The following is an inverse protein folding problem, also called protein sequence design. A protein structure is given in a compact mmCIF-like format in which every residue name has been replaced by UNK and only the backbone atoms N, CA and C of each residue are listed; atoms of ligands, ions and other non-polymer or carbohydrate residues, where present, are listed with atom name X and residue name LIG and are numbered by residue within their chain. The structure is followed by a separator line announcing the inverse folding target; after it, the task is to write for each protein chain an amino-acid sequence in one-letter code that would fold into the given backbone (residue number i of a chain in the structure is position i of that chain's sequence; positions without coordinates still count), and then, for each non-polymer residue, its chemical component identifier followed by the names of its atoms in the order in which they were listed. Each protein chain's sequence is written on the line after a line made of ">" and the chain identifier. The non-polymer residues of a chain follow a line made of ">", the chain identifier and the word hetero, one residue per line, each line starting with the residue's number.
data_IF_038518480703
#
_entry.id   IF_038518480703
#
_cell.length_a   1.000
_cell.length_b   1.000
_cell.length_c   1.000
_cell.angle_alpha   90.00
_cell.angle_beta   90.00
_cell.angle_gamma   90.00
#
_symmetry.space_group_name_H-M   'P 1'
#
loop_
_entity.id
_entity.type
_entity.pdbx_description
1 polymer ?
#
# COMPACT_ATOMS: atom_id res chain seq x y z
N UNK A 1 -6.16 3.26 -39.72
CA UNK A 1 -6.23 4.15 -38.45
C UNK A 1 -7.81 4.33 -38.09
N UNK A 2 -8.15 3.16 -37.33
CA UNK A 2 -9.82 3.00 -37.20
C UNK A 2 -10.34 4.04 -35.95
N UNK A 3 -11.13 4.94 -36.58
CA UNK A 3 -12.15 5.87 -35.81
C UNK A 3 -12.78 4.98 -34.77
N UNK A 4 -12.08 5.65 -33.33
CA UNK A 4 -12.50 4.95 -32.18
C UNK A 4 -14.19 5.18 -32.08
N UNK A 5 -15.05 4.52 -31.79
CA UNK A 5 -16.21 4.67 -31.74
C UNK A 5 -16.89 5.70 -30.96
N UNK A 6 -17.48 7.26 -31.49
CA UNK A 6 -18.29 8.15 -30.14
C UNK A 6 -18.22 7.87 -28.69
N UNK A 7 -19.05 6.63 -29.16
CA UNK A 7 -19.19 5.72 -27.19
C UNK A 7 -18.34 5.44 -26.91
N UNK A 8 -17.47 5.08 -27.06
CA UNK A 8 -16.18 4.62 -26.37
C UNK A 8 -15.05 5.76 -26.02
N UNK A 9 -14.82 6.84 -26.38
CA UNK A 9 -14.77 7.98 -25.77
C UNK A 9 -15.48 8.71 -24.91
N UNK A 10 -16.93 8.70 -25.01
CA UNK A 10 -17.67 8.77 -23.81
C UNK A 10 -17.30 8.15 -22.47
N UNK A 11 -17.22 6.83 -22.91
CA UNK A 11 -16.88 5.66 -21.78
C UNK A 11 -15.82 5.92 -20.82
N UNK A 12 -14.63 6.41 -22.09
CA UNK A 12 -13.40 6.60 -21.61
C UNK A 12 -13.34 8.23 -20.91
N UNK A 13 -14.27 9.22 -20.88
CA UNK A 13 -14.89 10.52 -20.55
C UNK A 13 -15.91 10.12 -18.98
N UNK A 14 -16.47 9.20 -19.29
CA UNK A 14 -16.74 9.23 -17.72
C UNK A 14 -16.47 8.57 -16.98
N UNK A 15 -15.54 7.46 -17.32
CA UNK A 15 -14.67 6.76 -16.44
C UNK A 15 -13.38 8.10 -15.33
N UNK A 16 -12.54 8.87 -16.42
CA UNK A 16 -12.22 9.92 -16.53
C UNK A 16 -13.22 10.78 -15.04
N UNK A 17 -13.53 11.05 -15.59
CA UNK A 17 -14.61 12.38 -14.97
C UNK A 17 -14.76 11.82 -13.67
N UNK A 18 -15.08 10.57 -13.55
CA UNK A 18 -15.71 10.46 -12.09
C UNK A 18 -14.45 10.01 -11.28
N UNK A 19 -13.33 9.71 -11.62
CA UNK A 19 -11.75 9.60 -11.01
C UNK A 19 -11.33 11.22 -10.83
N UNK A 20 -11.72 12.01 -11.54
CA UNK A 20 -11.42 13.30 -10.91
C UNK A 20 -12.48 14.02 -10.52
N UNK A 21 -13.67 13.65 -9.99
CA UNK A 21 -14.70 13.79 -8.65
C UNK A 21 -14.48 13.10 -7.55
N UNK A 22 -13.85 12.05 -7.70
CA UNK A 22 -13.45 11.68 -6.79
C UNK A 22 -11.80 12.30 -5.67
N UNK A 23 -11.40 12.92 -6.45
CA UNK A 23 -10.19 13.60 -6.09
C UNK A 23 -10.47 15.17 -5.62
N UNK A 24 -11.77 15.80 -6.10
CA UNK A 24 -12.18 16.67 -5.42
C UNK A 24 -12.89 16.99 -4.46
N UNK A 25 -13.79 15.54 -3.83
CA UNK A 25 -13.99 15.34 -2.75
C UNK A 25 -12.63 15.14 -1.69
N UNK A 26 -11.84 14.59 -2.04
CA UNK A 26 -10.01 14.16 -0.71
C UNK A 26 -9.70 15.37 -0.74
N UNK A 27 -9.55 16.56 -2.00
CA UNK A 27 -9.21 17.87 -1.24
C UNK A 27 -10.05 19.00 -0.65
N UNK A 28 -11.34 18.51 -0.65
CA UNK A 28 -12.38 19.37 0.27
C UNK A 28 -11.85 19.42 2.05
N UNK A 29 -11.24 18.12 2.13
CA UNK A 29 -11.54 18.16 3.93
C UNK A 29 -9.98 18.39 4.61
N UNK A 30 -8.88 18.62 3.97
CA UNK A 30 -8.31 19.11 5.05
C UNK A 30 -8.07 20.79 5.82
N UNK A 31 -8.67 20.65 6.34
CA UNK A 31 -8.59 21.99 7.88
C UNK A 31 -7.23 22.65 7.96
N UNK A 32 -6.93 23.84 7.43
CA UNK A 32 -6.11 24.66 7.30
C UNK A 32 -5.45 24.91 8.97
N UNK A 33 -4.34 24.45 9.53
CA UNK A 33 -3.57 24.76 10.57
C UNK A 33 -3.08 26.26 10.55
N UNK A 34 -3.39 27.28 11.19
CA UNK A 34 -2.17 28.16 11.42
C UNK A 34 -1.43 28.25 12.40
N UNK A 35 -0.25 28.06 12.36
CA UNK A 35 0.94 28.57 12.96
C UNK A 35 0.36 29.32 14.88
N UNK A 36 1.63 28.99 15.44
CA UNK A 36 2.32 29.48 16.10
C UNK A 36 3.40 28.81 16.74
N UNK A 37 4.49 28.94 16.54
CA UNK A 37 5.94 29.42 17.23
C UNK A 37 6.05 28.34 18.70
N UNK A 38 7.71 27.69 18.69
CA UNK A 38 8.39 28.20 19.52
C UNK A 38 9.25 26.32 19.75
N UNK A 39 10.70 25.98 19.30
CA UNK A 39 11.39 25.66 19.57
C UNK A 39 11.60 24.78 20.82
N UNK A 40 12.02 23.45 21.26
CA UNK A 40 12.96 23.24 22.18
C UNK A 40 12.97 21.53 20.93
N UNK A 41 14.21 21.58 20.85
CA UNK A 41 14.90 20.12 20.03
C UNK A 41 14.66 18.47 20.88
N UNK A 42 14.55 18.01 20.08
CA UNK A 42 14.78 16.65 20.55
C UNK A 42 13.99 15.82 19.48
N UNK A 43 14.35 15.76 18.59
CA UNK A 43 14.13 15.03 16.74
C UNK A 43 14.27 13.39 17.55
N UNK A 44 13.04 13.11 18.04
CA UNK A 44 12.59 11.44 17.75
C UNK A 44 12.77 11.46 16.53
N UNK A 45 13.67 10.41 15.89
CA UNK A 45 13.27 9.99 14.90
C UNK A 45 11.97 9.27 14.43
N UNK A 46 11.14 9.92 13.89
CA UNK A 46 9.61 9.53 13.47
C UNK A 46 9.70 8.58 12.72
N UNK A 47 9.14 7.24 12.66
CA UNK A 47 8.55 6.52 11.62
C UNK A 47 8.33 6.95 10.27
N UNK A 48 8.28 7.90 9.79
CA UNK A 48 7.78 8.70 9.21
C UNK A 48 8.39 9.05 7.91
N UNK A 49 9.97 9.38 8.15
CA UNK A 49 11.09 9.37 7.30
C UNK A 49 11.09 8.64 5.70
N UNK A 50 10.25 7.53 6.16
CA UNK A 50 10.80 6.66 4.97
C UNK A 50 8.92 6.10 4.43
N UNK A 51 8.13 6.88 4.69
CA UNK A 51 6.83 6.89 4.36
C UNK A 51 6.79 8.14 2.90
N UNK A 52 6.04 7.96 1.84
CA UNK A 52 5.92 8.68 1.12
C UNK A 52 4.59 9.12 0.55
N UNK A 53 3.56 7.80 1.05
CA UNK A 53 2.33 8.11 0.66
C UNK A 53 1.58 7.16 0.61
N UNK A 54 0.41 7.19 1.12
CA UNK A 54 -0.56 5.71 0.81
C UNK A 54 -1.86 6.16 0.14
N UNK A 55 -2.69 5.33 -0.33
CA UNK A 55 -3.45 5.53 -1.20
C UNK A 55 -4.19 4.30 -0.89
N UNK A 56 -5.52 4.34 -1.22
CA UNK A 56 -6.68 3.70 -0.93
C UNK A 56 -7.85 3.62 -2.17
N UNK A 57 -7.96 2.68 -3.18
CA UNK A 57 -9.56 2.52 -3.63
C UNK A 57 -9.90 1.41 -3.37
N UNK A 58 -11.34 1.58 -3.89
CA UNK A 58 -12.68 1.06 -3.92
C UNK A 58 -13.28 0.62 -5.54
N UNK A 59 -13.26 -0.37 -6.07
CA UNK A 59 -14.12 -0.71 -7.28
C UNK A 59 -15.45 -1.68 -7.13
N UNK A 60 -16.66 -1.57 -7.65
CA UNK A 60 -17.73 -2.36 -8.07
C UNK A 60 -17.45 -3.42 -8.56
N UNK A 61 -17.34 -4.50 -8.11
CA UNK A 61 -17.27 -6.24 -9.36
C UNK A 61 -17.97 -6.06 -10.29
N UNK A 62 -19.35 -5.28 -10.18
CA UNK A 62 -20.68 -5.85 -10.97
C UNK A 62 -20.41 -4.73 -12.10
N UNK A 63 -19.88 -3.22 -11.82
CA UNK A 63 -19.42 -2.56 -12.46
C UNK A 63 -18.71 -2.29 -13.65
N UNK A 64 -17.30 -3.26 -12.82
CA UNK A 64 -16.15 -3.78 -13.79
C UNK A 64 -17.01 -4.61 -14.79
N UNK A 65 -17.50 -5.66 -14.18
CA UNK A 65 -18.29 -7.03 -15.04
C UNK A 65 -19.38 -6.15 -16.43
N UNK A 66 -19.78 -5.56 -16.06
CA UNK A 66 -20.69 -4.45 -16.99
C UNK A 66 -19.64 -3.85 -17.70
N UNK A 67 -18.53 -2.74 -17.47
CA UNK A 67 -17.71 -2.84 -18.84
C UNK A 67 -17.24 -3.92 -19.14
N UNK A 68 -16.42 -4.86 -18.71
CA UNK A 68 -15.92 -5.49 -19.79
C UNK A 68 -17.05 -6.46 -20.89
N UNK A 69 -18.10 -6.36 -20.46
CA UNK A 69 -19.34 -7.07 -21.20
C UNK A 69 -19.54 -6.05 -22.20
N UNK A 70 -19.43 -4.78 -21.84
CA UNK A 70 -20.08 -3.95 -23.13
C UNK A 70 -19.12 -3.58 -23.86
N UNK A 71 -17.67 -3.53 -23.36
CA UNK A 71 -16.61 -3.23 -24.34
C UNK A 71 -15.39 -3.78 -23.91
N UNK A 72 -15.06 -5.16 -24.33
CA UNK A 72 -14.23 -6.34 -24.27
C UNK A 72 -12.91 -6.01 -24.93
N UNK A 73 -12.79 -5.07 -25.80
CA UNK A 73 -11.09 -4.06 -26.02
C UNK A 73 -10.58 -3.25 -25.00
N UNK A 74 -11.56 -3.58 -23.58
CA UNK A 74 -11.40 -2.46 -22.55
C UNK A 74 -9.90 -2.76 -21.94
N UNK A 75 -10.27 -4.37 -21.38
CA UNK A 75 -8.84 -5.21 -20.61
C UNK A 75 -7.93 -4.76 -21.70
N UNK A 76 -7.96 -5.13 -22.73
CA UNK A 76 -6.53 -4.78 -23.78
C UNK A 76 -5.80 -3.59 -23.35
N UNK A 77 -6.94 -2.55 -23.25
CA UNK A 77 -6.31 -0.98 -23.08
C UNK A 77 -5.90 -0.90 -21.90
N UNK A 78 -6.43 -1.47 -20.57
CA UNK A 78 -6.33 -0.73 -19.26
C UNK A 78 -5.10 -2.10 -18.60
N UNK A 79 -5.49 -3.47 -18.80
CA UNK A 79 -4.36 -4.33 -18.02
C UNK A 79 -3.20 -5.10 -19.31
N UNK A 80 -2.51 -5.08 -18.57
CA UNK A 80 -0.97 -5.68 -19.21
C UNK A 80 -1.54 -7.26 -19.53
N UNK A 81 -0.96 -8.03 -20.35
CA UNK A 81 -0.89 -9.14 -20.80
C UNK A 81 -0.96 -10.30 -19.71
N UNK A 82 -0.17 -9.82 -18.93
CA UNK A 82 -0.21 -10.85 -17.64
C UNK A 82 -1.13 -11.00 -16.39
N UNK A 83 -1.56 -9.98 -15.98
CA UNK A 83 -2.74 -9.49 -15.62
C UNK A 83 -4.02 -10.20 -16.40
N UNK A 84 -4.11 -9.64 -17.56
CA UNK A 84 -5.21 -10.83 -18.21
C UNK A 84 -5.25 -12.26 -18.22
N UNK A 85 -4.13 -12.79 -18.19
CA UNK A 85 -4.16 -14.37 -18.61
C UNK A 85 -4.14 -14.49 -17.10
N UNK A 86 -3.82 -14.29 -15.81
CA UNK A 86 -3.88 -14.04 -14.21
C UNK A 86 -5.41 -14.18 -14.64
N UNK A 87 -6.05 -13.33 -14.84
CA UNK A 87 -7.67 -13.17 -14.76
C UNK A 87 -8.66 -14.28 -15.11
N UNK A 88 -8.22 -14.52 -16.51
CA UNK A 88 -8.66 -15.39 -16.96
C UNK A 88 -8.92 -17.00 -17.10
N UNK A 89 -7.63 -17.03 -15.63
CA UNK A 89 -6.76 -18.25 -15.28
C UNK A 89 -8.05 -18.64 -14.16
N UNK A 90 -9.31 -17.83 -14.04
CA UNK A 90 -9.95 -17.80 -11.97
C UNK A 90 -11.49 -18.09 -12.55
N UNK A 91 -12.08 -18.34 -11.63
CA UNK A 91 -13.45 -18.71 -11.76
C UNK A 91 -14.17 -17.14 -11.98
N UNK A 92 -13.88 -16.28 -11.51
CA UNK A 92 -14.70 -14.95 -11.72
C UNK A 92 -13.37 -13.64 -12.13
N UNK A 93 -13.26 -13.77 -13.58
CA UNK A 93 -12.45 -12.60 -14.00
C UNK A 93 -12.77 -11.44 -13.70
N UNK A 94 -13.63 -10.92 -13.37
CA UNK A 94 -14.23 -9.91 -13.07
C UNK A 94 -13.88 -9.33 -11.85
N UNK A 95 -13.65 -10.17 -10.94
CA UNK A 95 -13.53 -9.54 -9.27
C UNK A 95 -11.73 -9.40 -9.62
N UNK A 96 -10.70 -10.08 -10.06
CA UNK A 96 -9.67 -9.59 -10.19
C UNK A 96 -9.21 -8.96 -11.10
N UNK A 97 -9.99 -7.99 -12.64
CA UNK A 97 -9.90 -6.87 -12.98
C UNK A 97 -10.14 -5.64 -12.47
N UNK A 98 -10.99 -6.04 -11.08
CA UNK A 98 -11.71 -5.07 -10.13
C UNK A 98 -10.90 -4.74 -8.91
N UNK A 99 -9.98 -5.68 -8.55
CA UNK A 99 -8.52 -5.44 -7.84
C UNK A 99 -7.38 -5.04 -7.98
N UNK A 100 -7.20 -5.59 -9.85
CA UNK A 100 -5.98 -4.71 -9.98
C UNK A 100 -6.19 -3.40 -10.60
N UNK A 101 -7.60 -3.17 -11.12
CA UNK A 101 -8.13 -1.33 -11.12
C UNK A 101 -8.15 -1.05 -9.94
N UNK A 102 -8.60 -1.19 -8.89
CA UNK A 102 -8.36 -0.92 -7.29
C UNK A 102 -6.63 -0.91 -7.11
N UNK A 103 -5.69 -0.97 -7.14
CA UNK A 103 -4.72 -1.18 -7.05
C UNK A 103 -3.64 -0.32 -7.63
N UNK A 104 -4.36 0.10 -9.44
CA UNK A 104 -3.98 0.92 -9.31
C UNK A 104 -4.33 2.26 -9.50
N UNK A 105 -5.42 2.89 -9.21
CA UNK A 105 -5.86 3.87 -8.47
C UNK A 105 -5.34 3.55 -7.26
N UNK A 106 -5.16 3.36 -6.00
CA UNK A 106 -4.50 3.40 -4.94
C UNK A 106 -3.04 3.33 -4.44
N UNK A 107 -2.11 3.06 -5.95
CA UNK A 107 -0.97 3.25 -6.45
C UNK A 107 -0.60 4.63 -6.58
N UNK A 108 -1.59 5.12 -7.69
CA UNK A 108 -1.41 6.44 -8.23
C UNK A 108 -1.45 7.68 -7.07
N UNK A 109 -2.70 7.08 -6.11
CA UNK A 109 -3.02 8.09 -5.18
C UNK A 109 -1.63 7.91 -4.04
N UNK A 110 -1.07 7.06 -3.56
CA UNK A 110 0.14 6.84 -2.64
C UNK A 110 1.55 7.64 -3.47
N UNK A 111 1.36 7.60 -5.02
CA UNK A 111 2.25 8.16 -5.73
C UNK A 111 1.89 10.24 -5.82
N UNK A 112 0.62 10.23 -5.36
CA UNK A 112 0.28 11.82 -5.23
C UNK A 112 0.49 12.21 -6.67
N UNK A 113 -0.28 11.25 -7.89
CA UNK A 113 -0.04 11.82 -9.13
C UNK A 113 -1.71 11.55 -9.48
N UNK A 114 -2.72 10.88 -9.91
CA UNK A 114 -4.04 10.73 -10.77
C UNK A 114 -3.00 9.95 -11.75
N UNK A 115 -4.04 9.81 -12.90
CA UNK A 115 -3.90 9.03 -14.32
C UNK A 115 -3.13 10.39 -15.06
N UNK A 116 -2.31 11.79 -15.01
CA UNK A 116 -2.25 12.97 -15.83
C UNK A 116 -0.90 12.27 -16.13
N UNK A 117 -0.88 12.15 -17.04
CA UNK A 117 0.59 11.84 -18.16
C UNK A 117 0.80 10.37 -17.34
N UNK A 118 0.63 9.71 -16.74
CA UNK A 118 0.71 7.96 -16.95
C UNK A 118 -0.69 7.68 -17.64
N UNK A 119 0.19 6.02 -17.89
CA UNK A 119 -0.98 5.37 -18.78
C UNK A 119 -1.65 3.88 -17.54
N UNK A 120 -2.85 3.25 -17.82
CA UNK A 120 -3.20 2.32 -17.20
C UNK A 120 -2.17 1.15 -17.00
N UNK A 121 -1.34 0.74 -18.16
CA UNK A 121 -0.43 -0.27 -17.95
C UNK A 121 0.91 0.24 -17.37
N UNK A 122 1.26 1.46 -17.13
CA UNK A 122 2.55 1.72 -16.40
C UNK A 122 2.53 1.69 -15.19
N UNK A 123 1.02 0.80 -14.36
CA UNK A 123 1.08 0.07 -13.27
C UNK A 123 0.69 -1.21 -13.24
N UNK A 124 1.23 -2.12 -13.23
CA UNK A 124 1.19 -3.29 -13.16
C UNK A 124 1.49 -4.21 -11.95
N UNK A 125 -0.20 -5.05 -11.81
CA UNK A 125 0.14 -5.92 -10.84
C UNK A 125 -0.20 -7.16 -10.93
N UNK A 126 1.87 -7.84 -10.06
CA UNK A 126 2.07 -9.44 -10.71
C UNK A 126 1.96 -10.20 -9.03
N UNK A 127 1.62 -11.25 -9.14
CA UNK A 127 2.03 -12.15 -7.63
C UNK A 127 3.40 -13.17 -7.58
N UNK A 128 4.23 -12.56 -6.51
CA UNK A 128 5.06 -13.37 -5.80
C UNK A 128 5.04 -15.38 -6.40
N UNK A 129 6.04 -15.99 -5.88
CA UNK A 129 5.35 -17.65 -5.66
C UNK A 129 4.73 -17.79 -4.84
N UNK A 130 4.41 -17.37 -3.70
CA UNK A 130 3.73 -17.00 -2.49
C UNK A 130 2.34 -16.62 -2.53
N UNK A 131 2.10 -16.28 -4.15
CA UNK A 131 0.60 -15.53 -4.38
C UNK A 131 0.38 -13.99 -3.69
N UNK A 132 1.59 -13.71 -2.98
CA UNK A 132 1.74 -11.73 -2.58
C UNK A 132 1.21 -11.21 -3.84
N UNK A 133 0.56 -9.91 -3.60
CA UNK A 133 0.37 -9.42 -4.98
C UNK A 133 1.64 -8.15 -5.05
N UNK A 134 2.18 -7.42 -5.98
CA UNK A 134 2.94 -7.21 -6.14
C UNK A 134 2.93 -6.19 -7.04
N UNK A 135 3.64 -4.82 -7.21
CA UNK A 135 3.85 -3.47 -8.19
C UNK A 135 4.72 -3.30 -9.01
N UNK A 136 4.28 -3.31 -10.70
CA UNK A 136 5.77 -3.25 -11.19
C UNK A 136 5.37 -1.99 -11.86
N UNK A 137 6.66 -0.83 -11.82
CA UNK A 137 6.14 0.20 -12.83
C UNK A 137 6.77 0.32 -14.16
N UNK A 138 5.85 1.24 -14.81
CA UNK A 138 6.61 1.20 -15.85
C UNK A 138 6.59 2.44 -16.18
N UNK A 139 7.60 2.83 -17.61
CA UNK A 139 6.97 4.15 -18.07
C UNK A 139 7.05 5.48 -17.10
N UNK A 140 6.19 6.12 -17.18
CA UNK A 140 5.60 7.34 -16.45
C UNK A 140 6.03 7.21 -15.08
N UNK A 141 4.94 6.43 -14.55
CA UNK A 141 4.47 6.07 -13.18
C UNK A 141 6.17 4.88 -12.45
N UNK A 142 6.93 4.73 -13.61
CA UNK A 142 8.39 4.52 -12.84
C UNK A 142 9.20 5.82 -12.69
N UNK A 143 9.12 6.33 -13.59
CA UNK A 143 9.95 8.18 -14.09
C UNK A 143 9.83 8.61 -12.47
N UNK A 144 8.37 8.50 -12.40
CA UNK A 144 8.00 9.56 -11.15
C UNK A 144 8.37 8.89 -9.95
N UNK A 145 8.12 7.54 -9.54
CA UNK A 145 8.80 6.71 -8.24
C UNK A 145 10.13 6.99 -8.03
N UNK A 146 11.03 7.05 -9.54
CA UNK A 146 12.86 6.96 -9.31
C UNK A 146 12.73 9.16 -8.78
N UNK A 147 11.69 9.82 -8.96
CA UNK A 147 11.94 11.33 -8.95
C UNK A 147 12.08 11.59 -7.27
N UNK A 148 10.61 10.89 -6.89
CA UNK A 148 10.47 10.90 -5.64
C UNK A 148 11.41 9.94 -4.86
N UNK A 149 12.74 9.29 -5.22
CA UNK A 149 13.34 8.57 -4.25
C UNK A 149 12.14 7.45 -3.89
N UNK A 150 11.41 6.84 -4.28
CA UNK A 150 10.50 5.57 -3.66
C UNK A 150 11.05 4.44 -4.24
N UNK A 151 11.60 3.46 -3.19
CA UNK A 151 12.19 2.00 -3.06
C UNK A 151 11.20 0.80 -3.36
N UNK A 152 10.47 1.71 -2.85
CA UNK A 152 9.20 0.02 -2.83
C UNK A 152 7.54 0.86 -2.70
N UNK A 153 7.08 0.02 -3.68
CA UNK A 153 5.36 0.00 -3.37
C UNK A 153 4.95 -1.21 -2.93
N UNK A 154 4.41 -1.03 -2.00
CA UNK A 154 3.86 -2.42 -1.22
C UNK A 154 2.24 -2.26 -1.27
N UNK A 155 1.44 -3.29 -1.70
CA UNK A 155 -0.18 -3.48 -1.94
C UNK A 155 -1.03 -4.59 -1.03
N UNK A 156 -1.99 -4.59 -0.74
CA UNK A 156 -3.20 -5.37 -0.45
C UNK A 156 -4.45 -4.96 -0.57
N UNK A 157 -4.47 -6.14 -1.35
CA UNK A 157 -5.43 -6.44 -2.32
C UNK A 157 -6.93 -7.09 -1.16
N UNK A 158 -8.26 -6.62 -1.37
CA UNK A 158 -9.15 -7.78 -0.44
C UNK A 158 -10.56 -7.31 -1.27
N UNK A 159 -11.54 -8.33 -1.36
CA UNK A 159 -12.58 -8.56 -2.02
C UNK A 159 -13.93 -8.95 -1.10
N UNK A 160 -15.01 -8.08 -1.19
CA UNK A 160 -16.49 -9.07 -1.06
C UNK A 160 -17.24 -9.43 -2.16
N UNK A 161 -18.41 -9.72 -2.16
CA UNK A 161 -19.13 -10.28 -3.30
C UNK A 161 -19.36 -8.96 -4.15
N UNK A 162 -19.43 -7.72 -3.84
CA UNK A 162 -19.76 -6.87 -4.18
C UNK A 162 -18.18 -5.46 -4.75
N UNK A 163 -17.69 -5.51 -3.96
CA UNK A 163 -16.09 -4.38 -3.73
C UNK A 163 -15.09 -5.27 -3.87
N UNK A 164 -14.14 -4.68 -4.81
CA UNK A 164 -12.57 -5.05 -4.80
C UNK A 164 -11.95 -3.88 -4.11
N UNK A 165 -11.32 -3.92 -2.99
CA UNK A 165 -10.52 -3.12 -2.45
C UNK A 165 -8.68 -2.88 -2.44
N UNK A 166 -8.62 -2.09 -2.58
CA UNK A 166 -7.20 -2.15 -2.54
C UNK A 166 -6.38 -0.65 -1.77
N UNK A 167 -5.19 -1.31 -0.96
CA UNK A 167 -4.61 -0.42 -0.32
C UNK A 167 -2.97 -0.44 -0.66
N UNK A 168 -2.19 0.95 -0.96
CA UNK A 168 -1.13 1.01 -1.41
C UNK A 168 -0.21 2.20 -0.62
N UNK A 169 1.28 1.84 -0.20
CA UNK A 169 2.23 2.58 0.41
C UNK A 169 3.15 2.41 -0.29
N UNK A 170 3.58 3.71 -0.50
CA UNK A 170 4.67 4.00 -1.02
C UNK A 170 6.00 4.24 -0.13
N UNK A 171 7.07 3.47 -0.20
CA UNK A 171 8.21 3.81 0.66
C UNK A 171 9.61 4.51 0.19
N UNK A 172 10.24 5.55 0.80
CA UNK A 172 11.52 6.06 0.21
C UNK A 172 12.60 5.08 0.53
N UNK A 173 13.97 5.36 -0.40
CA UNK A 173 15.10 4.76 -0.02
C UNK A 173 15.31 5.52 0.91
N UNK A 174 15.67 4.73 1.95
CA UNK A 174 16.96 5.83 3.44
C UNK A 174 18.43 6.29 2.96
N UNK A 175 18.27 7.58 2.76
CA UNK A 175 19.09 8.18 2.23
C UNK A 175 20.81 7.57 3.61
N UNK A 176 20.43 6.67 4.24
CA UNK A 176 21.23 6.58 5.59
C UNK A 176 21.56 5.59 5.93
N UNK A 177 22.49 4.87 6.19
CA UNK A 177 22.55 3.06 6.73
C UNK A 177 22.25 3.82 7.98
N UNK A 178 21.25 2.58 8.26
CA UNK A 178 20.65 2.40 9.75
C UNK A 178 22.27 2.12 10.28
N UNK A 179 22.42 2.77 11.00
CA UNK A 179 23.40 2.32 12.42
C UNK A 179 22.58 1.70 13.04
N UNK A 180 22.87 0.37 13.09
CA UNK A 180 22.09 -0.77 14.38
C UNK A 180 21.76 -0.28 15.16
N UNK A 181 20.90 0.45 15.89
CA UNK A 181 20.73 0.73 17.20
C UNK A 181 19.30 0.35 17.65
N UNK A 182 18.12 -0.51 17.02
CA UNK A 182 17.22 -1.42 17.08
C UNK A 182 18.10 -2.75 17.39
N UNK A 183 17.99 -3.32 18.41
CA UNK A 183 18.18 -4.57 19.01
C UNK A 183 17.16 -5.34 18.10
N UNK A 184 17.06 -6.37 17.88
CA UNK A 184 16.12 -7.01 16.78
C UNK A 184 14.83 -7.33 18.53
N UNK A 185 13.88 -7.66 18.22
CA UNK A 185 12.51 -7.81 18.67
C UNK A 185 12.86 -8.86 20.07
N UNK A 186 13.81 -9.84 20.05
CA UNK A 186 14.17 -10.60 20.54
C UNK A 186 15.34 -10.40 21.52
N UNK A 187 16.53 -9.52 21.23
CA UNK A 187 17.34 -9.03 22.04
C UNK A 187 17.04 -8.15 22.94
N UNK A 188 15.87 -7.15 22.23
CA UNK A 188 15.34 -6.38 23.23
C UNK A 188 14.78 -7.06 24.62
N UNK A 189 13.68 -8.47 24.18
CA UNK A 189 13.04 -9.36 25.10
C UNK A 189 13.99 -9.72 25.42
N UNK A 190 15.19 -9.95 25.62
CA UNK A 190 16.42 -10.96 26.39
C UNK A 190 16.85 -9.97 27.46
N UNK A 191 17.42 -8.11 26.81
CA UNK A 191 17.86 -7.62 27.67
C UNK A 191 16.74 -6.68 28.59
N UNK A 192 15.37 -6.88 28.78
CA UNK A 192 14.64 -6.24 29.10
C UNK A 192 14.63 -7.72 30.73
N UNK A 193 14.33 -9.18 30.06
CA UNK A 193 14.30 -10.11 30.88
C UNK A 193 15.52 -10.38 31.55
N UNK A 194 16.68 -9.47 31.28
CA UNK A 194 18.13 -9.68 32.28
C UNK A 194 18.18 -8.70 32.57
N UNK A 195 17.18 -7.55 32.52
CA UNK A 195 17.46 -6.64 33.65
C UNK A 195 16.22 -6.47 35.14
N UNK A 196 15.27 -6.98 34.55
CA UNK A 196 14.08 -8.16 35.30
C UNK A 196 14.91 -8.57 36.03
N UNK A 197 15.81 -9.81 35.70
CA UNK A 197 16.36 -10.93 36.76
C UNK A 197 17.01 -10.15 37.73
N UNK A 198 17.87 -9.20 37.01
CA UNK A 198 18.98 -8.48 38.08
C UNK A 198 18.06 -7.24 38.96
N UNK A 199 17.07 -6.90 39.19
CA UNK A 199 16.02 -6.62 39.87
C UNK A 199 15.63 -7.45 40.86
N UNK A 200 15.05 -8.35 40.71
CA UNK A 200 14.91 -9.78 41.33
C UNK A 200 15.89 -10.15 42.71
N UNK A 201 16.69 -10.47 42.00
CA UNK A 201 18.27 -10.82 42.54
C UNK A 201 18.86 -9.46 43.20
N UNK A 202 18.38 -8.13 42.91
CA UNK A 202 18.48 -7.26 44.19
C UNK A 202 18.00 -7.04 45.00
N UNK A 203 16.51 -7.49 44.88
CA UNK A 203 15.37 -7.28 45.56
C UNK A 203 15.39 -8.64 46.66
N UNK A 204 16.51 -9.53 46.56
CA UNK A 204 16.80 -10.95 47.49
C UNK A 204 15.75 -11.83 47.39
N UNK A 205 14.07 -11.67 46.45
CA UNK A 205 13.59 -12.68 45.67
C UNK A 205 13.88 -13.88 45.63
N UNK A 206 15.14 -14.40 45.15
CA UNK A 206 15.94 -15.43 44.25
C UNK A 206 15.78 -16.35 46.16
N UNK A 207 16.12 -15.91 47.39
CA UNK A 207 16.78 -16.24 48.10
C UNK A 207 15.25 -17.23 49.39
N UNK A 208 14.00 -16.14 48.76
CA UNK A 208 12.86 -16.69 49.52
C UNK A 208 12.26 -17.79 49.08
N UNK A 209 12.65 -18.03 47.51
CA UNK A 209 11.97 -18.94 47.05
C UNK A 209 12.72 -20.53 47.40
N UNK A 210 13.87 -20.22 47.38
CA UNK A 210 15.14 -21.32 47.83
C UNK A 210 14.44 -22.34 49.13
N UNK A 211 14.44 -21.15 50.56
CA UNK A 211 14.09 -21.59 51.65
C UNK A 211 12.47 -22.14 51.77
N UNK A 212 11.38 -22.04 50.55
CA UNK A 212 10.07 -22.61 50.83
C UNK A 212 10.23 -24.33 50.16
N UNK A 213 11.15 -24.76 49.52
CA UNK A 213 11.65 -25.64 49.29
C UNK A 213 12.20 -26.80 49.92
N UNK A 214 12.77 -26.48 50.78
CA UNK A 214 13.71 -26.92 51.70
C UNK A 214 12.27 -26.74 52.81
N UNK A 215 11.64 -26.74 52.89
CA UNK A 215 10.85 -26.84 54.33
C UNK A 215 9.66 -27.88 54.15
N UNK A 216 9.12 -28.14 52.61
CA UNK A 216 8.06 -28.83 52.47
C UNK A 216 9.03 -30.65 52.28
N UNK A 217 10.20 -31.11 52.83
CA UNK A 217 10.66 -32.09 52.48
C UNK A 217 10.53 -32.74 53.99
#
# INVERSE_FOLDING_TARGET
>A
VARLSKKNEELLKAVQRQAAREQDVSAASSPANTQTDKETGAHTPTVNDSLVGVGVDLVEIERMERAIQRTPRITKRVFTSGEREYAWSKARPAVHYASFFAAREAVLKALGCGFAGVNYQDVEVTHDDKGKPTVLLHGNAAALAEQQNIKEIQISLSHTHQMAVASAVAIKAQSSPRKNLALSPMEELARQFKELRSLLDDLGVSEIINKQDEEDE
#
